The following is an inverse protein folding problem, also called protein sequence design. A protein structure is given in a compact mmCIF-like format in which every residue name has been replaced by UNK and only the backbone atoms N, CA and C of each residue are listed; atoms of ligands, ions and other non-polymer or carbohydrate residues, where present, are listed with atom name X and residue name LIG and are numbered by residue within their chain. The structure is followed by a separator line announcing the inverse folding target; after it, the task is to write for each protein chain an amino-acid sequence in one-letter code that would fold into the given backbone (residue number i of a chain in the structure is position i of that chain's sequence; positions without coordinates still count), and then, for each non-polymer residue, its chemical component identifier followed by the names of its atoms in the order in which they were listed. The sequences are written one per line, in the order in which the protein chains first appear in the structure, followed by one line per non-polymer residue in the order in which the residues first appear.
data_IF_572361888488
#
_entry.id   IF_572361888488
#
_cell.length_a   1.000
_cell.length_b   1.000
_cell.length_c   1.000
_cell.angle_alpha   90.00
_cell.angle_beta   90.00
_cell.angle_gamma   90.00
#
_symmetry.space_group_name_H-M   'P 1'
#
loop_
_entity.id
_entity.type
_entity.pdbx_description
1 polymer ?
#
# COMPACT_ATOMS: atom_id res chain seq x y z
N UNK A 1 40.40 -1.07 -73.44
CA UNK A 1 40.91 0.06 -73.36
C UNK A 1 42.50 -0.09 -71.70
N UNK A 2 43.41 0.01 -72.02
CA UNK A 2 43.90 0.45 -70.62
C UNK A 2 44.37 1.74 -70.45
N UNK A 3 44.42 2.18 -68.94
CA UNK A 3 45.06 3.69 -68.97
C UNK A 3 45.79 3.16 -67.36
N UNK A 4 46.74 3.13 -67.72
CA UNK A 4 47.79 2.94 -66.20
C UNK A 4 47.99 4.69 -65.56
N UNK A 5 48.48 4.55 -64.55
CA UNK A 5 49.17 6.09 -64.26
C UNK A 5 48.73 6.42 -62.57
N UNK A 6 48.71 6.42 -61.38
CA UNK A 6 50.20 6.30 -60.88
C UNK A 6 50.36 8.05 -60.57
N UNK A 7 50.86 7.90 -59.53
CA UNK A 7 51.55 8.82 -58.39
C UNK A 7 51.29 9.50 -57.04
N UNK A 8 51.55 9.13 -56.17
CA UNK A 8 52.25 9.97 -54.94
C UNK A 8 52.17 11.27 -55.49
N UNK A 9 51.01 11.57 -54.51
CA UNK A 9 51.57 13.54 -54.23
C UNK A 9 51.89 12.84 -52.28
N UNK A 10 53.32 12.89 -52.00
CA UNK A 10 53.71 13.62 -50.75
C UNK A 10 52.80 14.82 -50.46
N UNK A 11 51.99 14.51 -49.39
CA UNK A 11 52.14 16.05 -48.65
C UNK A 11 52.43 16.07 -47.46
N UNK A 12 53.59 16.59 -46.98
CA UNK A 12 54.00 16.44 -45.58
C UNK A 12 53.02 17.86 -44.75
N UNK A 13 52.02 17.52 -45.05
CA UNK A 13 51.51 18.24 -43.83
C UNK A 13 50.76 17.51 -42.93
N UNK A 14 51.98 17.80 -41.97
CA UNK A 14 51.59 17.58 -40.35
C UNK A 14 50.03 17.27 -40.01
N UNK A 15 50.25 15.69 -39.63
CA UNK A 15 48.98 15.37 -39.26
C UNK A 15 49.35 15.74 -38.01
N UNK A 16 48.33 16.81 -37.81
CA UNK A 16 47.87 17.35 -36.73
C UNK A 16 47.21 16.65 -35.63
N UNK A 17 47.35 15.27 -35.28
CA UNK A 17 46.12 14.45 -34.12
C UNK A 17 45.65 15.56 -33.18
N UNK A 18 44.26 16.21 -33.16
CA UNK A 18 44.01 16.81 -32.75
C UNK A 18 43.51 15.38 -31.46
N UNK A 19 44.48 15.01 -30.92
CA UNK A 19 44.01 14.18 -29.28
C UNK A 19 43.03 15.08 -28.96
N UNK A 20 41.70 15.00 -28.88
CA UNK A 20 40.70 15.28 -27.59
C UNK A 20 41.39 15.10 -26.23
N UNK A 21 42.31 15.73 -26.19
CA UNK A 21 43.25 15.68 -24.78
C UNK A 21 41.95 15.68 -23.76
N UNK A 22 40.86 14.57 -22.89
CA UNK A 22 40.15 14.76 -22.41
C UNK A 22 40.58 15.91 -21.26
N UNK A 23 40.05 16.92 -21.10
CA UNK A 23 40.66 18.18 -19.96
C UNK A 23 41.08 17.16 -18.67
N UNK A 24 42.02 16.81 -18.66
CA UNK A 24 42.30 15.91 -17.20
C UNK A 24 42.08 17.36 -16.47
N UNK A 25 41.39 18.09 -16.06
CA UNK A 25 40.45 18.44 -14.91
C UNK A 25 41.07 17.35 -13.99
N UNK A 26 42.23 17.99 -13.21
CA UNK A 26 42.72 17.07 -11.56
C UNK A 26 41.06 16.78 -11.09
N UNK A 27 40.82 15.81 -10.71
CA UNK A 27 39.61 15.22 -9.59
C UNK A 27 40.46 16.08 -8.70
N UNK A 28 39.62 17.02 -8.03
CA UNK A 28 40.38 17.84 -7.11
C UNK A 28 40.17 16.78 -5.93
N UNK A 29 41.38 16.07 -5.94
CA UNK A 29 41.16 15.05 -4.22
C UNK A 29 41.45 15.18 -3.24
N UNK A 30 40.87 16.63 -3.38
CA UNK A 30 39.96 17.31 -1.69
C UNK A 30 38.76 16.95 -2.16
N UNK A 31 38.54 15.53 -2.79
CA UNK A 31 37.31 14.76 -2.59
C UNK A 31 37.39 13.80 -1.05
N UNK A 32 38.13 14.76 -0.39
CA UNK A 32 37.72 14.64 1.27
C UNK A 32 36.72 15.37 1.40
N UNK A 33 35.30 15.51 1.19
CA UNK A 33 34.51 16.19 1.08
C UNK A 33 34.24 15.68 2.80
N UNK A 34 34.10 16.87 3.51
CA UNK A 34 34.14 16.71 4.84
C UNK A 34 33.51 15.24 5.56
N UNK A 35 33.91 14.91 6.37
CA UNK A 35 32.95 13.38 7.23
C UNK A 35 31.54 13.91 7.21
N UNK A 36 31.08 15.21 7.40
CA UNK A 36 29.81 16.22 7.16
C UNK A 36 28.80 15.84 6.08
N UNK A 37 29.75 15.91 4.77
CA UNK A 37 28.99 15.68 3.52
C UNK A 37 29.24 14.31 2.76
N UNK A 38 29.83 13.04 3.30
CA UNK A 38 30.07 12.20 2.99
C UNK A 38 28.39 11.75 3.75
N UNK A 39 28.49 12.15 5.01
CA UNK A 39 26.95 11.58 5.68
C UNK A 39 25.92 12.13 5.31
N UNK A 40 25.71 13.04 5.05
CA UNK A 40 24.64 14.45 4.09
C UNK A 40 24.31 13.41 2.98
N UNK A 41 25.35 12.99 2.08
CA UNK A 41 25.16 12.95 0.68
C UNK A 41 25.07 11.10 1.25
N UNK A 42 24.98 10.08 1.86
CA UNK A 42 24.66 9.09 2.42
C UNK A 42 23.25 8.95 2.57
N UNK A 43 22.76 9.67 3.64
CA UNK A 43 21.76 10.28 3.99
C UNK A 43 20.71 10.93 3.14
N UNK A 44 21.18 11.41 1.93
CA UNK A 44 20.29 11.86 0.92
C UNK A 44 19.72 10.55 -0.13
N UNK A 45 21.15 9.74 -0.15
CA UNK A 45 20.71 8.69 -1.29
C UNK A 45 19.78 7.93 -0.11
N UNK A 46 19.87 7.37 0.83
CA UNK A 46 18.95 6.80 1.59
C UNK A 46 17.63 6.94 1.89
N UNK A 47 17.36 8.56 2.26
CA UNK A 47 16.00 9.59 1.84
C UNK A 47 15.19 8.78 0.62
N UNK A 48 16.25 8.73 -0.66
CA UNK A 48 15.70 8.60 -1.81
C UNK A 48 15.07 7.48 -2.30
N UNK A 49 15.78 6.47 -1.85
CA UNK A 49 15.72 5.11 -1.79
C UNK A 49 14.17 4.48 -1.02
N UNK A 50 13.99 5.01 0.34
CA UNK A 50 12.97 5.18 1.38
C UNK A 50 12.04 5.95 0.58
N UNK A 51 11.98 7.00 0.22
CA UNK A 51 10.96 7.56 -0.88
C UNK A 51 10.47 6.85 -2.27
N UNK A 52 11.77 5.92 -2.85
CA UNK A 52 11.05 5.40 -4.30
C UNK A 52 10.33 3.72 -3.10
N UNK A 53 10.83 3.69 -2.59
CA UNK A 53 10.21 2.31 -1.83
C UNK A 53 8.36 2.77 -1.34
N UNK A 54 8.38 3.74 -0.99
CA UNK A 54 7.24 4.24 -0.29
C UNK A 54 6.19 4.56 -1.66
N UNK A 55 6.94 4.98 -2.89
CA UNK A 55 6.01 5.44 -4.01
C UNK A 55 5.71 3.97 -4.66
N UNK A 56 6.77 3.14 -4.77
CA UNK A 56 6.05 1.73 -5.85
C UNK A 56 5.39 0.55 -4.35
N UNK A 57 5.29 1.23 -3.31
CA UNK A 57 4.51 0.30 -1.99
C UNK A 57 3.21 0.83 -2.66
N UNK A 58 2.81 2.75 -2.70
CA UNK A 58 1.32 3.05 -3.01
C UNK A 58 1.19 2.92 -4.27
N UNK A 59 1.90 2.33 -5.34
CA UNK A 59 1.92 2.02 -6.68
C UNK A 59 0.57 0.97 -6.56
N UNK A 60 1.56 -0.23 -5.97
CA UNK A 60 0.69 -1.69 -5.76
C UNK A 60 -0.57 -1.43 -4.53
N UNK A 61 -0.50 -1.29 -3.42
CA UNK A 61 -1.59 -0.48 -3.00
C UNK A 61 -2.64 0.27 -3.91
N UNK A 62 -2.64 1.24 -4.27
CA UNK A 62 -3.69 1.66 -4.92
C UNK A 62 -4.23 0.67 -6.16
N UNK A 63 -3.85 -0.63 -6.59
CA UNK A 63 -4.41 -1.29 -7.32
C UNK A 63 -5.29 -2.38 -6.63
N UNK A 64 -4.46 -2.65 -5.60
CA UNK A 64 -5.41 -3.46 -4.93
C UNK A 64 -6.90 -2.66 -4.12
N UNK A 65 -6.49 -1.45 -3.45
CA UNK A 65 -7.60 -0.59 -2.77
C UNK A 65 -8.32 -0.67 -4.23
N UNK A 66 -8.10 0.00 -5.36
CA UNK A 66 -9.07 0.38 -6.85
C UNK A 66 -10.14 -1.43 -6.60
N UNK A 67 -9.50 -2.51 -6.27
CA UNK A 67 -10.45 -3.63 -6.30
C UNK A 67 -11.12 -3.54 -5.29
N UNK A 68 -10.62 -3.51 -4.82
CA UNK A 68 -11.12 -3.55 -3.20
C UNK A 68 -12.30 -2.64 -3.24
N UNK A 69 -12.24 -1.28 -3.42
CA UNK A 69 -13.67 -0.35 -3.51
C UNK A 69 -14.27 -1.01 -4.92
N UNK A 70 -13.95 -1.39 -5.80
CA UNK A 70 -15.19 -1.83 -6.74
C UNK A 70 -15.84 -3.02 -6.22
N UNK A 71 -15.07 -4.06 -6.04
CA UNK A 71 -15.58 -5.46 -5.64
C UNK A 71 -16.24 -4.95 -4.11
N UNK A 72 -16.24 -4.09 -3.07
CA UNK A 72 -16.86 -3.54 -1.75
C UNK A 72 -18.11 -3.15 -2.96
N UNK A 73 -18.09 -2.28 -3.57
CA UNK A 73 -19.34 -1.44 -3.92
C UNK A 73 -20.10 -2.39 -4.71
N UNK A 74 -19.50 -2.95 -5.97
CA UNK A 74 -20.68 -3.97 -6.43
C UNK A 74 -21.49 -4.88 -5.58
N UNK A 75 -20.55 -5.55 -4.17
CA UNK A 75 -20.97 -6.58 -3.24
C UNK A 75 -22.18 -5.36 -2.42
N UNK A 76 -21.90 -4.23 -2.26
CA UNK A 76 -22.85 -3.10 -1.66
C UNK A 76 -24.17 -2.75 -2.18
N UNK A 77 -23.94 -2.70 -3.51
CA UNK A 77 -25.15 -3.04 -4.36
C UNK A 77 -26.34 -4.33 -5.02
N UNK A 78 -25.32 -4.96 -4.96
CA UNK A 78 -25.87 -6.29 -5.31
C UNK A 78 -26.86 -7.06 -4.02
N UNK A 79 -25.97 -6.50 -2.64
CA UNK A 79 -26.84 -6.20 -0.72
C UNK A 79 -27.78 -5.88 -0.85
N UNK A 80 -27.95 -4.75 -1.48
CA UNK A 80 -29.20 -3.99 -1.30
C UNK A 80 -30.51 -4.20 -2.38
N UNK A 81 -29.87 -4.83 -3.53
CA UNK A 81 -30.86 -5.02 -4.15
C UNK A 81 -31.12 -7.10 -4.22
N UNK A 82 -30.55 -7.30 -3.43
CA UNK A 82 -31.53 -8.69 -2.94
C UNK A 82 -31.62 -8.60 -1.47
N UNK A 83 -31.93 -7.20 -0.89
CA UNK A 83 -32.47 -7.28 0.57
C UNK A 83 -33.93 -6.29 -0.23
N UNK A 84 -33.80 -5.67 -0.90
CA UNK A 84 -35.13 -4.76 -1.74
C UNK A 84 -36.05 -6.39 -2.14
N UNK A 85 -35.62 -7.02 -2.82
CA UNK A 85 -35.86 -8.23 -4.06
C UNK A 85 -36.39 -9.08 -2.70
N UNK A 86 -36.10 -9.38 -1.70
CA UNK A 86 -36.28 -10.30 -0.63
C UNK A 86 -37.60 -10.23 -0.36
N UNK A 87 -38.32 -9.07 -0.34
CA UNK A 87 -39.41 -8.42 0.41
C UNK A 87 -40.31 -8.93 -0.41
N UNK A 88 -39.80 -8.73 -2.01
CA UNK A 88 -41.06 -9.28 -3.08
C UNK A 88 -40.91 -10.68 -3.26
N UNK A 89 -40.05 -11.26 -2.65
CA UNK A 89 -39.84 -12.73 -3.16
C UNK A 89 -40.67 -13.04 -1.73
N UNK A 90 -40.63 -13.02 -0.42
CA UNK A 90 -41.41 -13.90 0.72
C UNK A 90 -43.20 -12.67 0.32
N UNK A 91 -43.29 -11.77 -0.07
CA UNK A 91 -45.12 -11.71 -0.55
C UNK A 91 -45.50 -12.33 -1.68
N UNK A 92 -44.37 -12.96 -3.00
CA UNK A 92 -44.67 -13.94 -3.82
C UNK A 92 -45.13 -15.37 -3.15
N UNK A 93 -44.21 -15.53 -2.03
CA UNK A 93 -44.08 -16.88 -1.44
C UNK A 93 -45.43 -17.05 -0.37
N UNK A 94 -45.96 -16.21 0.69
CA UNK A 94 -47.23 -15.68 0.72
C UNK A 94 -48.36 -15.96 -0.02
N UNK A 95 -48.37 -15.03 -0.92
CA UNK A 95 -49.27 -15.32 -2.24
C UNK A 95 -49.39 -16.36 -2.68
N UNK A 96 -48.39 -17.21 -3.42
CA UNK A 96 -48.07 -18.53 -3.45
C UNK A 96 -49.21 -19.86 -2.20
N UNK A 97 -48.61 -19.80 -0.90
CA UNK A 97 -49.32 -20.39 -0.25
C UNK A 97 -50.89 -19.85 -0.29
N UNK A 98 -51.06 -18.65 -0.44
CA UNK A 98 -52.71 -18.70 -0.26
C UNK A 98 -53.48 -19.62 -1.44
N UNK A 99 -52.69 -20.03 -2.18
CA UNK A 99 -53.87 -20.94 -3.46
C UNK A 99 -54.09 -21.98 -2.33
N UNK A 100 -53.95 -22.63 -1.53
CA UNK A 100 -54.21 -23.72 -0.46
C UNK A 100 -54.77 -23.12 1.04
N UNK A 101 -54.27 -21.97 1.39
CA UNK A 101 -55.03 -21.74 2.70
C UNK A 101 -55.26 -20.33 2.52
N UNK A 102 -56.78 -20.27 3.75
CA UNK A 102 -56.55 -18.81 4.25
C UNK A 102 -55.51 -17.50 3.95
N UNK A 103 -55.55 -16.61 3.15
CA UNK A 103 -54.59 -15.90 2.57
C UNK A 103 -54.07 -15.11 3.65
N UNK A 104 -54.82 -14.69 4.99
CA UNK A 104 -54.17 -13.87 6.31
C UNK A 104 -53.10 -14.94 6.76
N UNK A 105 -53.56 -16.40 6.96
CA UNK A 105 -52.70 -17.00 7.80
C UNK A 105 -51.33 -17.88 6.74
N UNK A 106 -51.49 -17.89 5.31
CA UNK A 106 -50.10 -17.63 4.54
C UNK A 106 -48.95 -16.48 4.81
N UNK A 107 -49.68 -15.29 4.88
CA UNK A 107 -48.80 -14.56 5.64
C UNK A 107 -48.44 -14.44 6.83
N UNK A 108 -49.09 -14.65 7.67
CA UNK A 108 -48.97 -15.12 8.88
C UNK A 108 -47.62 -16.33 9.11
N UNK A 109 -47.68 -16.89 8.51
CA UNK A 109 -46.65 -18.38 8.30
C UNK A 109 -45.52 -17.71 8.08
N UNK A 110 -45.60 -17.39 6.69
CA UNK A 110 -44.39 -16.87 5.88
C UNK A 110 -43.54 -15.43 6.85
N UNK A 111 -44.49 -15.09 7.78
CA UNK A 111 -44.00 -14.28 8.51
C UNK A 111 -43.27 -14.70 9.76
N UNK A 112 -43.57 -16.02 10.35
CA UNK A 112 -42.48 -16.49 11.31
C UNK A 112 -41.86 -17.03 10.75
N UNK A 113 -41.14 -18.01 9.55
CA UNK A 113 -40.33 -18.12 8.82
C UNK A 113 -39.41 -17.22 8.51
N UNK A 114 -40.05 -15.83 7.97
CA UNK A 114 -38.92 -14.76 8.28
C UNK A 114 -37.92 -14.15 9.02
N UNK A 115 -39.03 -14.80 10.92
CA UNK A 115 -38.26 -13.85 11.95
C UNK A 115 -37.18 -15.23 12.61
N UNK A 116 -37.44 -16.42 11.87
CA UNK A 116 -36.86 -17.67 11.90
C UNK A 116 -35.57 -17.37 11.11
N UNK A 117 -35.96 -17.00 9.89
CA UNK A 117 -34.86 -16.62 8.84
C UNK A 117 -33.52 -15.73 9.27
N UNK A 118 -34.22 -14.68 9.55
CA UNK A 118 -33.20 -12.97 10.40
C UNK A 118 -32.94 -13.49 11.91
N UNK A 119 -33.86 -14.44 12.77
CA UNK A 119 -32.83 -15.07 13.83
C UNK A 119 -31.48 -15.37 13.44
N UNK A 120 -31.89 -17.01 12.95
CA UNK A 120 -31.00 -17.45 11.98
C UNK A 120 -29.09 -16.81 11.54
N UNK A 121 -29.46 -15.81 10.44
CA UNK A 121 -28.41 -14.79 10.00
C UNK A 121 -27.92 -14.06 11.02
N UNK A 122 -28.71 -13.53 11.83
CA UNK A 122 -27.91 -11.93 13.04
C UNK A 122 -27.04 -13.46 13.90
N UNK A 123 -27.67 -14.65 14.28
CA UNK A 123 -26.50 -15.34 14.81
C UNK A 123 -25.53 -15.65 14.49
N UNK A 124 -25.51 -16.06 13.41
CA UNK A 124 -24.24 -16.88 12.33
C UNK A 124 -23.53 -15.29 12.47
N UNK A 125 -24.21 -14.29 11.84
CA UNK A 125 -23.63 -12.89 11.49
C UNK A 125 -22.85 -12.56 13.03
N UNK A 126 -23.36 -12.49 14.03
CA UNK A 126 -22.67 -12.37 15.12
C UNK A 126 -21.60 -13.33 15.58
N UNK A 127 -21.71 -14.69 15.10
CA UNK A 127 -20.56 -15.64 15.80
C UNK A 127 -19.58 -15.31 14.78
N UNK A 128 -19.82 -14.42 13.47
CA UNK A 128 -18.40 -14.38 12.57
C UNK A 128 -17.63 -13.01 13.19
N UNK A 129 -18.46 -12.35 13.69
CA UNK A 129 -17.76 -11.02 14.20
C UNK A 129 -17.12 -11.47 15.76
N UNK A 130 -17.60 -11.80 16.28
CA UNK A 130 -17.10 -12.53 17.52
C UNK A 130 -15.55 -13.47 17.38
N UNK A 131 -15.38 -13.59 15.91
CA UNK A 131 -14.15 -14.27 15.54
C UNK A 131 -13.26 -13.66 15.35
N UNK A 132 -13.67 -12.29 14.37
CA UNK A 132 -12.42 -10.96 14.35
C UNK A 132 -11.95 -10.94 15.16
N UNK A 133 -11.07 -10.82 15.87
CA UNK A 133 -9.94 -10.43 16.61
C UNK A 133 -9.46 -9.26 16.54
N UNK A 134 -8.79 -8.32 17.03
CA UNK A 134 -8.13 -7.35 16.76
C UNK A 134 -6.97 -7.10 16.31
N UNK A 135 -6.05 -6.56 15.29
CA UNK A 135 -4.87 -6.75 15.11
C UNK A 135 -3.61 -6.66 16.41
N UNK A 136 -3.48 -7.27 17.24
CA UNK A 136 -3.14 -7.40 18.45
C UNK A 136 -1.30 -7.28 17.90
N UNK A 137 -0.76 -7.45 17.10
CA UNK A 137 0.62 -7.38 16.51
C UNK A 137 0.97 -5.72 16.26
N UNK A 138 -0.08 -5.38 15.30
CA UNK A 138 -0.01 -3.66 15.39
C UNK A 138 -0.19 -2.87 16.12
N UNK A 139 -1.19 -3.43 17.36
CA UNK A 139 -1.22 -2.17 18.66
C UNK A 139 -0.28 -2.48 19.50
N UNK A 140 0.82 -4.12 19.62
CA UNK A 140 1.76 -4.23 20.70
C UNK A 140 3.34 -3.35 19.65
N UNK A 141 3.01 -3.68 17.94
CA UNK A 141 4.54 -2.48 17.87
C UNK A 141 4.13 -1.02 17.97
N UNK A 142 2.48 -0.47 17.93
CA UNK A 142 2.58 0.93 17.51
C UNK A 142 2.89 1.24 19.43
N UNK A 143 2.29 0.72 20.26
CA UNK A 143 2.70 0.62 21.72
C UNK A 143 4.03 1.06 21.80
N UNK A 144 4.93 -0.06 21.71
CA UNK A 144 6.75 -0.11 21.06
C UNK A 144 7.03 1.23 20.97
N UNK A 145 6.34 1.66 19.79
CA UNK A 145 7.00 2.70 19.23
C UNK A 145 6.63 3.98 20.16
N UNK A 146 5.85 4.37 20.76
CA UNK A 146 5.67 5.18 21.69
C UNK A 146 5.61 5.00 22.86
N UNK A 147 6.81 4.54 22.99
CA UNK A 147 7.42 4.02 24.40
C UNK A 147 9.38 4.23 24.43
N UNK A 148 9.48 4.24 23.14
CA UNK A 148 10.62 4.54 22.64
C UNK A 148 10.57 6.09 22.23
N UNK A 149 10.06 7.13 22.60
CA UNK A 149 10.24 8.51 22.51
C UNK A 149 11.01 8.73 22.79
N UNK A 150 12.42 9.60 22.17
CA UNK A 150 13.90 9.89 22.26
C UNK A 150 13.71 10.34 23.66
N UNK A 151 13.00 11.01 24.16
CA UNK A 151 12.65 12.26 25.37
C UNK A 151 12.38 11.87 26.44
N UNK A 152 11.81 10.67 26.72
CA UNK A 152 11.69 9.65 27.93
C UNK A 152 12.94 9.01 28.13
N UNK A 153 13.81 8.83 27.30
CA UNK A 153 15.33 7.99 27.61
C UNK A 153 16.00 8.69 28.08
N UNK A 154 16.30 10.54 27.59
CA UNK A 154 16.82 11.34 28.21
C UNK A 154 16.59 11.54 29.48
N UNK A 155 15.47 12.00 29.85
CA UNK A 155 14.62 11.97 31.38
C UNK A 155 15.32 10.70 32.50
N UNK A 156 15.15 9.92 32.24
CA UNK A 156 15.88 8.62 32.62
C UNK A 156 17.01 8.83 33.13
N UNK A 157 17.78 8.96 32.34
CA UNK A 157 19.13 8.91 32.23
C UNK A 157 19.73 10.47 33.06
N UNK A 158 19.01 11.49 32.88
CA UNK A 158 19.67 12.78 33.79
C UNK A 158 18.63 12.36 34.64
N UNK A 159 17.65 11.75 35.19
CA UNK A 159 17.54 11.81 36.85
C UNK A 159 18.03 10.73 37.22
N UNK A 160 18.94 9.65 36.90
CA UNK A 160 20.19 8.62 37.30
C UNK A 160 21.09 9.16 37.39
N UNK A 161 21.34 10.27 36.94
CA UNK A 161 22.90 11.23 36.78
C UNK A 161 22.88 12.22 37.94
N UNK A 162 21.28 12.55 38.56
CA UNK A 162 21.75 13.27 39.02
C UNK A 162 21.55 12.44 41.16
N UNK A 163 20.91 11.12 41.23
CA UNK A 163 21.09 10.72 42.11
C UNK A 163 22.14 9.66 42.56
N UNK A 164 23.06 9.73 41.36
CA UNK A 164 24.46 9.90 41.64
C UNK A 164 25.73 10.23 42.67
N UNK A 165 25.35 11.80 42.40
CA UNK A 165 26.34 13.07 42.98
C UNK A 165 25.74 13.20 44.53
N UNK A 166 24.57 12.48 45.74
CA UNK A 166 24.19 13.00 46.37
C UNK A 166 24.87 12.14 47.65
#
# INVERSE_FOLDING_TARGET
MSNDNGMFTNNPETFKTQVNSIPLSDVDTNTQGSIGELVSNATEQMSSLVRAEIELAKAELRGEVKKGVIGGGLFGVAGVIALYSSFFFFFFVAELLSLWIERWAAFLIIFLVMIITAALLALLGFKKIRKIKAPTKTIESAKELKELVPGKAEEKLDAKRRGMFS
#
